data_IF_918258262788
#
_entry.id   IF_918258262788
#
_cell.length_a   1.000
_cell.length_b   1.000
_cell.length_c   1.000
_cell.angle_alpha   90.00
_cell.angle_beta   90.00
_cell.angle_gamma   90.00
#
_symmetry.space_group_name_H-M   'P 1'
#
loop_
_entity.id
_entity.type
_entity.pdbx_description
1 polymer ?
#
# COMPACT_ATOMS: atom_id res chain seq x y z
N UNK A 1 71.05 34.37 23.58
CA UNK A 1 70.27 32.96 24.05
C UNK A 1 68.48 33.36 22.56
N UNK A 2 68.30 32.41 21.93
CA UNK A 2 68.05 32.79 20.53
C UNK A 2 66.64 32.25 21.00
N UNK A 3 65.45 33.73 20.91
CA UNK A 3 64.74 33.36 20.34
C UNK A 3 63.69 34.16 19.17
N UNK A 4 63.29 32.91 18.59
CA UNK A 4 62.46 33.06 17.29
C UNK A 4 60.99 32.94 17.29
N UNK A 5 60.12 33.92 16.41
CA UNK A 5 58.99 33.92 15.98
C UNK A 5 58.29 34.74 15.89
N UNK A 6 57.51 35.13 15.10
CA UNK A 6 56.92 34.70 13.43
C UNK A 6 56.17 35.66 12.86
N UNK A 7 56.15 35.41 11.57
CA UNK A 7 55.38 36.32 10.97
C UNK A 7 54.06 36.41 10.93
N UNK A 8 52.72 37.08 10.89
CA UNK A 8 51.41 36.88 10.96
C UNK A 8 51.21 36.50 9.45
N UNK A 9 50.36 35.69 9.19
CA UNK A 9 49.98 35.27 7.95
C UNK A 9 48.55 35.78 6.80
N UNK A 10 48.74 36.15 6.00
CA UNK A 10 47.66 36.78 5.12
C UNK A 10 47.38 35.56 4.51
N UNK A 11 45.97 34.87 4.81
CA UNK A 11 45.46 33.83 4.16
C UNK A 11 44.09 34.48 3.75
N UNK A 12 44.22 34.95 2.41
CA UNK A 12 42.88 35.55 1.63
C UNK A 12 42.50 33.70 1.53
N UNK A 13 40.91 33.12 2.08
CA UNK A 13 40.25 32.55 1.83
C UNK A 13 39.45 33.15 0.78
N UNK A 14 39.38 32.36 -0.32
CA UNK A 14 38.42 32.66 -1.64
C UNK A 14 37.44 31.54 -1.08
N UNK A 15 36.05 32.28 -0.99
CA UNK A 15 34.68 31.37 -0.34
C UNK A 15 34.46 31.05 -1.31
N UNK A 16 34.59 30.09 -2.45
CA UNK A 16 33.53 29.38 -3.36
C UNK A 16 32.38 29.05 -2.77
N UNK A 17 31.46 30.16 -3.35
CA UNK A 17 30.11 29.75 -2.93
C UNK A 17 29.48 28.66 -4.53
N UNK A 18 29.45 27.25 -3.75
CA UNK A 18 28.85 26.33 -4.21
C UNK A 18 27.28 26.52 -4.29
N UNK A 19 26.85 27.07 -5.50
CA UNK A 19 25.65 27.75 -5.77
C UNK A 19 24.89 26.09 -6.25
N UNK A 20 24.58 25.74 -5.22
CA UNK A 20 23.54 24.45 -4.97
C UNK A 20 22.36 24.52 -6.10
N UNK A 21 22.45 23.66 -6.55
CA UNK A 21 20.50 23.67 -7.76
C UNK A 21 19.66 24.07 -7.05
N UNK A 22 18.54 24.83 -6.65
CA UNK A 22 17.63 24.82 -5.99
C UNK A 22 16.69 23.93 -6.73
N UNK A 23 16.51 22.75 -6.37
CA UNK A 23 15.44 22.09 -6.92
C UNK A 23 14.26 22.88 -6.59
N UNK A 24 13.49 23.29 -7.95
CA UNK A 24 12.57 24.21 -7.63
C UNK A 24 11.14 23.51 -7.00
N UNK A 25 10.94 23.85 -5.68
CA UNK A 25 9.33 24.15 -5.05
C UNK A 25 8.57 24.92 -6.17
N UNK A 26 8.36 24.07 -7.62
CA UNK A 26 6.86 24.23 -7.91
C UNK A 26 6.33 24.08 -7.53
N UNK A 27 5.30 25.29 -6.70
CA UNK A 27 4.67 24.78 -6.29
C UNK A 27 2.97 24.47 -7.18
N UNK A 28 3.27 22.96 -6.98
CA UNK A 28 2.28 22.12 -7.42
C UNK A 28 0.56 22.62 -7.04
N UNK A 29 0.11 23.39 -8.18
CA UNK A 29 -1.18 23.79 -7.93
C UNK A 29 -2.72 22.95 -8.82
N UNK A 30 -4.00 22.74 -8.62
CA UNK A 30 -5.00 21.98 -9.17
C UNK A 30 -4.46 20.63 -9.05
N UNK A 31 -4.61 19.87 -10.02
CA UNK A 31 -4.48 18.16 -10.96
C UNK A 31 -3.35 17.71 -10.28
N UNK A 32 -2.51 18.52 -10.40
CA UNK A 32 -1.13 17.91 -10.14
C UNK A 32 -0.52 18.21 -8.97
N UNK A 33 -1.25 18.75 -8.38
CA UNK A 33 -1.07 18.65 -6.98
C UNK A 33 -1.68 17.54 -5.90
N UNK A 34 -2.83 17.32 -6.67
CA UNK A 34 -3.75 16.25 -6.42
C UNK A 34 -3.07 14.87 -6.98
N UNK A 35 -2.60 14.88 -7.16
CA UNK A 35 -1.90 13.26 -7.75
C UNK A 35 -1.12 13.25 -7.07
N UNK A 36 0.02 14.18 -7.31
CA UNK A 36 1.29 13.85 -6.59
C UNK A 36 0.72 13.49 -4.95
N UNK A 37 0.11 14.27 -3.99
CA UNK A 37 -0.62 13.84 -2.78
C UNK A 37 -1.26 12.28 -2.97
N UNK A 38 -1.92 12.25 -3.90
CA UNK A 38 -3.15 11.17 -4.17
C UNK A 38 -1.21 9.89 -3.98
N UNK A 39 -0.61 9.79 -5.52
CA UNK A 39 0.63 9.04 -5.11
C UNK A 39 1.30 8.75 -3.65
N UNK A 40 1.07 9.70 -2.78
CA UNK A 40 1.73 9.33 -2.11
C UNK A 40 0.82 8.45 -0.87
N UNK A 41 -0.21 9.24 -0.52
CA UNK A 41 -1.06 8.60 0.01
C UNK A 41 -1.65 7.61 -0.44
N UNK A 42 -1.40 6.83 -1.52
CA UNK A 42 -2.17 5.45 -2.10
C UNK A 42 -0.69 4.19 -1.99
N UNK A 43 0.70 5.42 -1.68
CA UNK A 43 1.93 4.29 -1.24
C UNK A 43 1.74 3.91 0.42
N UNK A 44 0.86 4.25 1.25
CA UNK A 44 0.75 4.07 2.47
C UNK A 44 -0.58 3.90 2.83
N UNK A 45 -0.55 2.82 3.68
CA UNK A 45 -1.69 1.63 3.76
C UNK A 45 -2.50 2.46 5.16
N UNK A 46 -2.07 3.60 5.74
CA UNK A 46 -2.82 4.81 6.62
C UNK A 46 -3.09 5.49 5.63
N UNK A 47 -4.84 5.99 6.05
CA UNK A 47 -5.44 7.13 5.14
C UNK A 47 -5.40 8.73 6.09
N UNK A 48 -4.39 9.03 6.25
CA UNK A 48 -5.08 10.54 7.54
C UNK A 48 -5.74 11.19 6.71
N UNK A 49 -6.19 12.22 7.30
CA UNK A 49 -7.35 12.91 6.65
C UNK A 49 -6.82 13.93 5.86
N UNK A 50 -5.69 14.29 5.93
CA UNK A 50 -5.09 15.52 4.24
C UNK A 50 -5.32 14.24 3.38
N UNK A 51 -5.24 13.25 3.28
CA UNK A 51 -5.21 12.74 2.15
C UNK A 51 -6.79 12.55 1.45
N UNK A 52 -7.67 12.71 2.33
CA UNK A 52 -9.52 12.89 1.23
C UNK A 52 -9.49 13.35 0.12
N UNK A 53 -8.79 14.65 0.13
CA UNK A 53 -8.97 15.57 -0.95
C UNK A 53 -8.52 14.97 -2.01
N UNK A 54 -7.37 14.45 -1.76
CA UNK A 54 -6.67 13.84 -3.56
C UNK A 54 -7.28 12.33 -3.43
N UNK A 55 -7.30 11.36 -2.21
CA UNK A 55 -7.95 10.16 -2.74
C UNK A 55 -9.62 10.42 -3.46
N UNK A 56 -9.88 11.76 -2.63
CA UNK A 56 -11.76 11.69 -3.38
C UNK A 56 -11.38 11.94 -4.76
N UNK A 57 -10.49 12.59 -5.11
CA UNK A 57 -10.23 12.77 -6.70
C UNK A 57 -9.84 11.82 -7.35
N UNK A 58 -9.52 10.65 -6.93
CA UNK A 58 -8.35 10.02 -7.69
C UNK A 58 -9.67 9.04 -7.65
N UNK A 59 -10.53 8.15 -6.92
CA UNK A 59 -11.64 7.22 -6.69
C UNK A 59 -12.82 8.07 -7.45
N UNK A 60 -13.00 9.00 -7.58
CA UNK A 60 -14.44 9.43 -8.66
C UNK A 60 -14.13 9.40 -9.91
N UNK A 61 -12.23 9.38 -10.52
CA UNK A 61 -12.58 8.62 -11.52
C UNK A 61 -12.73 7.12 -11.72
N UNK A 62 -14.02 7.44 -12.45
CA UNK A 62 -14.49 5.83 -12.69
C UNK A 62 -15.14 6.48 -14.11
N UNK A 63 -14.81 5.20 -14.99
CA UNK A 63 -15.23 4.73 -16.24
C UNK A 63 -16.17 3.29 -16.39
N UNK A 64 -16.87 3.23 -17.74
CA UNK A 64 -17.76 1.83 -17.72
C UNK A 64 -17.28 0.70 -17.83
N UNK A 65 -15.81 0.83 -18.32
CA UNK A 65 -14.78 -0.39 -18.73
C UNK A 65 -13.79 -0.16 -17.51
N UNK A 66 -13.16 -1.19 -16.69
CA UNK A 66 -12.76 -1.33 -15.58
C UNK A 66 -11.14 -0.47 -16.41
N UNK A 67 -10.57 -1.23 -17.16
CA UNK A 67 -9.34 -0.99 -18.17
C UNK A 67 -8.99 0.49 -18.26
N UNK A 68 -10.38 1.26 -18.79
CA UNK A 68 -10.55 2.66 -19.22
C UNK A 68 -10.61 3.28 -17.67
N UNK A 69 -11.27 2.70 -16.71
CA UNK A 69 -10.81 3.72 -15.82
C UNK A 69 -9.30 3.66 -14.84
N UNK A 70 -8.57 2.27 -14.98
CA UNK A 70 -7.58 1.89 -14.73
C UNK A 70 -6.29 3.09 -15.85
N UNK A 71 -6.74 3.16 -16.74
CA UNK A 71 -5.68 3.93 -17.74
C UNK A 71 -5.92 5.71 -17.11
N UNK A 72 -6.85 5.99 -17.14
CA UNK A 72 -7.49 7.22 -16.33
C UNK A 72 -6.92 7.39 -15.22
N UNK A 73 -7.01 6.29 -14.69
CA UNK A 73 -6.02 6.96 -13.22
C UNK A 73 -4.81 6.72 -13.17
N UNK A 74 -4.24 6.29 -14.13
CA UNK A 74 -3.15 5.94 -14.39
C UNK A 74 -2.36 7.85 -14.86
N UNK A 75 -3.21 8.06 -15.77
CA UNK A 75 -2.98 9.34 -16.65
C UNK A 75 -3.34 10.60 -15.28
N UNK A 76 -4.29 10.41 -14.37
CA UNK A 76 -4.32 11.36 -13.28
C UNK A 76 -3.00 11.48 -12.62
N UNK A 77 -2.49 10.13 -12.30
CA UNK A 77 -1.19 10.04 -11.24
C UNK A 77 -0.07 10.70 -12.07
N UNK A 78 0.12 10.83 -13.15
CA UNK A 78 1.22 11.12 -14.01
C UNK A 78 1.08 12.08 -14.39
N UNK A 79 0.15 13.29 -13.89
CA UNK A 79 0.31 14.65 -13.70
C UNK A 79 1.25 15.11 -12.47
N UNK A 80 1.75 14.34 -11.61
CA UNK A 80 3.11 13.94 -10.74
C UNK A 80 4.11 13.74 -11.25
N UNK A 81 4.76 15.06 -11.24
CA UNK A 81 6.40 14.98 -12.47
C UNK A 81 7.12 14.15 -11.76
N UNK A 82 6.95 13.52 -10.24
CA UNK A 82 7.76 12.61 -9.90
C UNK A 82 7.34 11.03 -10.45
N UNK A 83 6.06 10.83 -10.92
CA UNK A 83 5.34 9.41 -11.54
C UNK A 83 6.05 8.98 -12.64
N UNK A 84 6.65 10.18 -13.76
CA UNK A 84 7.72 9.40 -15.02
C UNK A 84 9.30 9.70 -14.72
N UNK A 85 9.35 10.23 -13.65
CA UNK A 85 10.82 10.29 -13.20
C UNK A 85 11.96 8.74 -13.36
N UNK A 86 11.78 7.79 -13.18
CA UNK A 86 12.19 6.64 -13.16
C UNK A 86 11.10 5.30 -13.55
N UNK A 87 11.40 4.53 -14.26
CA UNK A 87 10.83 2.83 -14.87
C UNK A 87 9.95 2.74 -13.69
N UNK A 88 10.58 2.18 -12.51
CA UNK A 88 9.68 1.49 -11.40
C UNK A 88 8.84 2.67 -10.70
N UNK A 89 9.01 4.28 -10.57
CA UNK A 89 7.47 5.14 -10.42
C UNK A 89 6.58 5.36 -10.96
N UNK A 90 7.04 4.88 -12.85
CA UNK A 90 5.71 4.64 -13.55
C UNK A 90 4.87 3.05 -13.43
N UNK A 91 5.76 2.29 -13.39
CA UNK A 91 5.21 0.31 -12.42
C UNK A 91 4.88 0.65 -11.61
N UNK A 92 4.86 1.43 -10.68
CA UNK A 92 4.37 1.85 -9.45
C UNK A 92 3.00 2.35 -9.92
N UNK A 93 2.59 3.87 -10.26
CA UNK A 93 1.27 4.12 -11.06
C UNK A 93 0.59 3.12 -11.68
N UNK A 94 1.10 2.25 -12.73
CA UNK A 94 0.38 0.99 -13.14
C UNK A 94 -0.17 0.35 -12.03
N UNK A 95 0.26 -0.24 -10.95
CA UNK A 95 -0.18 -0.78 -9.75
C UNK A 95 -0.72 -0.63 -9.17
N UNK A 96 -0.89 1.11 -8.42
CA UNK A 96 -1.82 1.85 -8.18
C UNK A 96 -3.36 1.94 -8.75
N UNK A 97 -2.95 2.10 -9.99
CA UNK A 97 -4.57 1.96 -10.83
C UNK A 97 -5.03 0.88 -11.24
N UNK A 98 -4.24 -0.15 -11.17
CA UNK A 98 -5.00 -1.59 -10.86
C UNK A 98 -4.95 -2.17 -9.60
N UNK A 99 -4.62 -1.64 -8.32
CA UNK A 99 -4.77 -2.55 -7.17
C UNK A 99 -5.37 -1.55 -6.14
N UNK A 100 -5.44 0.02 -6.18
CA UNK A 100 -6.25 1.17 -5.57
C UNK A 100 -7.36 0.54 -5.15
N UNK A 101 -7.82 0.84 -3.98
CA UNK A 101 -9.80 -0.21 -3.86
C UNK A 101 -9.86 -1.09 -4.20
N UNK A 102 -9.55 -1.74 -4.47
CA UNK A 102 -9.61 -3.49 -4.24
C UNK A 102 -8.46 -4.27 -3.70
N UNK A 103 -7.49 -3.83 -3.47
CA UNK A 103 -6.76 -4.60 -2.48
C UNK A 103 -6.86 -4.83 -1.17
N UNK A 104 -7.40 -3.68 0.01
CA UNK A 104 -7.66 -3.91 1.24
C UNK A 104 -8.62 -5.35 1.52
N UNK A 105 -8.63 -5.61 2.57
CA UNK A 105 -9.22 -6.65 2.76
C UNK A 105 -10.40 -7.07 2.37
N UNK A 106 -11.08 -5.93 3.22
CA UNK A 106 -12.79 -6.37 2.43
C UNK A 106 -13.09 -6.39 1.67
N UNK A 107 -12.14 -5.54 0.56
CA UNK A 107 -12.52 -5.90 -1.06
C UNK A 107 -12.33 -7.19 -1.78
N UNK A 108 -11.49 -7.84 -0.96
CA UNK A 108 -10.85 -9.17 -0.67
C UNK A 108 -11.68 -10.18 -0.49
N UNK A 109 -12.14 -10.13 0.93
CA UNK A 109 -13.30 -10.96 1.69
C UNK A 109 -14.64 -10.70 0.81
N UNK A 110 -14.90 -10.08 -0.11
CA UNK A 110 -15.57 -10.23 -1.22
C UNK A 110 -15.33 -10.78 -2.61
N UNK A 111 -14.38 -10.58 -3.08
CA UNK A 111 -14.52 -10.87 -4.53
C UNK A 111 -13.77 -12.04 -4.56
N UNK A 112 -12.62 -12.90 -3.95
CA UNK A 112 -12.13 -13.96 -3.49
C UNK A 112 -12.88 -14.89 -2.95
N UNK A 113 -14.70 -15.08 -2.61
CA UNK A 113 -15.33 -16.23 -2.37
C UNK A 113 -15.81 -16.66 -3.76
N UNK A 114 -15.32 -18.24 -3.14
CA UNK A 114 -15.29 -19.26 -4.42
C UNK A 114 -16.16 -20.27 -3.70
N UNK A 115 -17.36 -20.26 -4.75
CA UNK A 115 -18.25 -21.67 -4.41
C UNK A 115 -17.72 -23.27 -4.37
N UNK A 116 -17.81 -24.44 -3.75
CA UNK A 116 -17.44 -25.50 -3.43
C UNK A 116 -18.40 -26.23 -3.71
N UNK A 117 -18.66 -26.79 -4.74
CA UNK A 117 -19.76 -27.64 -5.35
C UNK A 117 -18.97 -29.26 -5.00
N UNK A 118 -17.79 -29.63 -4.52
CA UNK A 118 -17.67 -30.49 -4.26
C UNK A 118 -17.92 -31.05 -2.44
N UNK A 119 -17.89 -30.27 -1.74
CA UNK A 119 -18.12 -29.89 -0.46
C UNK A 119 -19.55 -29.52 0.01
N UNK A 120 -20.86 -29.69 -0.71
CA UNK A 120 -21.98 -29.86 -0.58
C UNK A 120 -22.22 -28.32 -0.41
N UNK A 121 -21.38 -27.28 -1.28
CA UNK A 121 -21.75 -25.52 -1.83
C UNK A 121 -21.73 -24.89 -0.95
N UNK A 122 -20.87 -25.17 -0.32
CA UNK A 122 -20.18 -24.10 0.64
C UNK A 122 -18.84 -23.12 0.08
N UNK A 123 -19.08 -21.73 0.85
CA UNK A 123 -18.54 -20.53 0.04
C UNK A 123 -17.11 -20.27 1.45
N UNK A 124 -15.95 -20.61 0.62
CA UNK A 124 -15.12 -20.14 1.24
C UNK A 124 -14.60 -18.80 0.92
N UNK A 125 -13.45 -18.23 1.05
CA UNK A 125 -12.84 -17.04 0.38
C UNK A 125 -11.01 -17.40 0.24
N UNK A 126 -10.97 -17.60 -0.92
CA UNK A 126 -9.81 -17.73 -1.42
C UNK A 126 -8.13 -16.98 -0.61
N UNK A 127 -7.68 -18.11 -0.22
CA UNK A 127 -6.32 -17.41 0.33
C UNK A 127 -5.30 -16.95 -0.24
N UNK A 128 -5.36 -17.03 -2.25
CA UNK A 128 -4.53 -16.39 -2.29
C UNK A 128 -4.80 -15.25 -3.07
N UNK A 129 -3.46 -14.47 -2.74
CA UNK A 129 -3.32 -12.59 -3.05
C UNK A 129 -3.42 -12.95 -4.86
N UNK A 130 -4.45 -12.07 -5.00
CA UNK A 130 -4.29 -11.86 -6.74
C UNK A 130 -2.93 -11.18 -7.06
N UNK A 131 -2.38 -11.61 -8.49
CA UNK A 131 -1.11 -10.83 -8.96
C UNK A 131 -1.28 -8.80 -8.67
N UNK A 132 -2.49 -8.52 -9.37
CA UNK A 132 -2.38 -7.20 -9.18
C UNK A 132 -2.43 -6.57 -7.91
N UNK A 133 -2.73 -7.55 -7.06
CA UNK A 133 -2.66 -7.29 -5.51
C UNK A 133 -0.90 -6.95 -5.31
N UNK A 134 -0.25 -8.24 -5.22
CA UNK A 134 1.09 -8.63 -4.59
C UNK A 134 1.58 -7.41 -5.99
N UNK A 135 1.70 -7.04 -7.06
CA UNK A 135 2.53 -6.24 -7.50
C UNK A 135 2.18 -4.32 -6.89
N UNK A 136 1.05 -4.47 -6.37
CA UNK A 136 0.94 -2.97 -5.69
C UNK A 136 1.24 -3.00 -4.52
N UNK A 137 0.63 -3.63 -3.65
CA UNK A 137 1.36 -4.19 -2.04
C UNK A 137 2.53 -4.17 -1.85
N UNK A 138 3.19 -4.96 -2.84
CA UNK A 138 4.88 -5.04 -2.71
C UNK A 138 5.50 -4.65 -3.34
N UNK A 139 4.72 -3.59 -3.97
CA UNK A 139 5.93 -2.73 -4.86
C UNK A 139 7.19 -2.30 -3.64
N UNK A 140 8.55 -1.67 -4.34
CA UNK A 140 9.57 -1.15 -3.41
C UNK A 140 9.36 -0.02 -2.66
N UNK A 141 8.35 0.75 -3.66
CA UNK A 141 8.06 2.07 -2.92
C UNK A 141 6.73 2.20 -2.13
N UNK A 142 5.84 1.13 -2.02
CA UNK A 142 5.22 1.07 -0.93
C UNK A 142 5.46 0.64 0.37
N UNK A 143 5.03 0.40 1.42
CA UNK A 143 5.46 -0.56 2.93
C UNK A 143 4.51 -1.65 2.91
N UNK A 144 4.61 -2.75 2.61
CA UNK A 144 4.32 -3.82 2.48
C UNK A 144 3.29 -3.90 4.33
N UNK A 145 3.98 -3.98 5.00
CA UNK A 145 3.67 -4.11 6.51
C UNK A 145 2.22 -3.20 7.24
N UNK A 146 2.05 -1.75 6.06
CA UNK A 146 1.37 -1.27 6.57
C UNK A 146 0.17 -1.28 4.91
N UNK A 147 0.64 -2.28 3.80
CA UNK A 147 -0.37 -1.70 2.64
C UNK A 147 -1.15 -3.34 2.60
N UNK A 148 -0.22 -3.90 2.81
CA UNK A 148 -0.92 -5.47 2.23
C UNK A 148 -1.52 -6.42 3.42
N UNK A 149 -2.51 -6.81 2.71
CA UNK A 149 -3.47 -7.37 3.94
C UNK A 149 -2.73 -9.16 4.07
N UNK A 150 -3.03 -9.12 4.96
CA UNK A 150 -3.07 -11.09 5.32
C UNK A 150 -3.79 -11.62 5.42
N UNK A 151 -3.98 -12.86 5.26
CA UNK A 151 -4.63 -13.86 5.35
C UNK A 151 -4.57 -14.76 6.35
N UNK A 152 -5.86 -14.65 7.63
CA UNK A 152 -6.12 -15.70 8.41
C UNK A 152 -6.57 -16.54 8.53
N UNK A 153 -5.96 -17.89 9.29
CA UNK A 153 -6.43 -19.16 8.90
C UNK A 153 -6.56 -20.22 7.70
N UNK A 154 -7.45 -21.33 7.46
CA UNK A 154 -8.04 -21.91 6.28
C UNK A 154 -9.15 -21.62 5.72
N UNK A 155 -8.89 -21.09 4.38
CA UNK A 155 -10.29 -21.32 3.90
C UNK A 155 -11.04 -22.67 4.14
N UNK A 156 -11.25 -23.74 4.60
CA UNK A 156 -12.15 -24.70 5.12
C UNK A 156 -12.85 -24.37 6.42
N UNK A 157 -12.04 -23.69 7.35
CA UNK A 157 -12.44 -23.17 8.39
C UNK A 157 -13.16 -21.75 8.58
N UNK A 158 -13.15 -21.20 7.35
CA UNK A 158 -13.75 -19.90 7.56
C UNK A 158 -12.74 -18.84 7.83
N UNK A 159 -11.40 -18.87 7.12
CA UNK A 159 -10.52 -18.20 6.99
C UNK A 159 -11.02 -16.77 6.50
N UNK A 160 -9.93 -15.80 6.48
CA UNK A 160 -9.94 -14.37 6.05
C UNK A 160 -9.03 -13.48 5.71
N UNK A 161 -9.47 -12.44 4.75
CA UNK A 161 -8.50 -11.42 4.73
C UNK A 161 -8.61 -10.37 5.69
N UNK A 162 -7.26 -9.73 6.14
CA UNK A 162 -7.64 -8.70 7.35
C UNK A 162 -6.21 -7.91 7.03
N UNK A 163 -6.78 -6.45 7.76
CA UNK A 163 -5.47 -5.67 7.05
C UNK A 163 -4.69 -5.74 8.17
N UNK A 164 -3.35 -5.18 7.58
CA UNK A 164 -2.23 -5.44 7.61
C UNK A 164 -2.24 -5.35 9.71
N UNK A 165 -2.57 -4.52 10.33
CA UNK A 165 -2.36 -3.78 11.44
C UNK A 165 -3.15 -4.33 12.67
N UNK A 166 -4.40 -5.14 11.78
CA UNK A 166 -5.16 -6.31 12.72
C UNK A 166 -4.78 -7.49 12.43
N UNK A 167 -3.71 -7.87 12.14
CA UNK A 167 -3.20 -9.28 11.79
C UNK A 167 -3.28 -10.54 13.00
N UNK A 168 -2.59 -9.69 13.97
CA UNK A 168 -2.34 -10.49 15.43
C UNK A 168 -3.72 -10.59 15.90
N UNK A 169 -4.01 -9.31 16.26
CA UNK A 169 -5.46 -9.93 17.00
C UNK A 169 -6.57 -10.35 15.95
N UNK A 170 -6.58 -10.84 15.29
CA UNK A 170 -7.66 -11.58 14.17
C UNK A 170 -6.94 -13.45 13.50
N UNK A 171 -5.67 -13.24 14.22
CA UNK A 171 -5.54 -14.35 14.35
C UNK A 171 -5.68 -14.89 15.68
N UNK A 172 -5.71 -14.23 16.82
CA UNK A 172 -5.92 -15.10 17.86
C UNK A 172 -7.22 -14.96 18.00
N UNK A 173 -8.07 -14.07 18.03
CA UNK A 173 -9.86 -14.73 17.88
C UNK A 173 -10.14 -15.79 16.95
N UNK A 174 -8.97 -16.15 15.77
CA UNK A 174 -9.26 -17.15 14.77
C UNK A 174 -8.87 -18.36 15.44
N UNK A 175 -7.61 -18.34 15.99
CA UNK A 175 -7.09 -19.27 17.25
C UNK A 175 -8.12 -20.31 18.46
N UNK A 176 -8.68 -18.82 19.15
CA UNK A 176 -9.60 -18.96 19.85
C UNK A 176 -11.25 -19.59 19.15
N UNK A 177 -11.30 -19.49 18.70
CA UNK A 177 -12.86 -20.17 17.95
C UNK A 177 -12.99 -21.54 17.14
N UNK A 178 -11.33 -21.54 16.46
CA UNK A 178 -10.89 -22.84 16.19
C UNK A 178 -10.80 -23.81 17.61
N UNK A 179 -10.05 -23.48 18.41
CA UNK A 179 -10.16 -24.51 19.98
C UNK A 179 -11.24 -24.53 20.25
N UNK A 180 -12.40 -23.70 20.79
CA UNK A 180 -13.61 -24.33 20.75
C UNK A 180 -14.37 -24.88 20.08
N UNK A 181 -14.52 -24.74 18.98
CA UNK A 181 -14.87 -25.89 17.77
C UNK A 181 -14.41 -27.17 18.14
N UNK A 182 -12.83 -27.23 17.80
CA UNK A 182 -12.40 -28.24 18.26
C UNK A 182 -12.39 -29.32 19.78
N UNK A 183 -12.66 -28.41 20.73
CA UNK A 183 -13.49 -28.85 22.05
C UNK A 183 -14.70 -29.35 22.04
N UNK A 184 -15.99 -28.71 21.34
CA UNK A 184 -17.44 -29.33 21.48
C UNK A 184 -17.26 -30.34 20.16
N UNK A 185 -16.53 -30.65 19.61
CA UNK A 185 -16.29 -32.19 18.82
C UNK A 185 -15.50 -32.91 19.13
N UNK A 186 -14.80 -32.84 20.09
CA UNK A 186 -14.42 -33.81 20.81
C UNK A 186 -15.33 -34.29 21.89
N UNK A 187 -15.96 -33.64 22.74
CA UNK A 187 -17.17 -33.86 23.26
C UNK A 187 -18.44 -34.46 22.94
N UNK A 188 -18.61 -34.09 22.02
CA UNK A 188 -19.54 -34.95 21.03
C UNK A 188 -19.19 -36.19 20.60
N UNK A 189 -18.18 -35.75 20.04
CA UNK A 189 -17.41 -37.63 19.85
C UNK A 189 -17.44 -38.45 21.08
N UNK A 190 -17.41 -37.53 22.61
CA UNK A 190 -16.91 -38.60 23.38
C UNK A 190 -18.23 -39.49 24.08
N UNK A 191 -19.58 -38.28 23.66
CA UNK A 191 -20.93 -38.45 24.23
C UNK A 191 -21.61 -39.43 23.16
N UNK A 192 -20.88 -39.71 22.08
CA UNK A 192 -21.60 -40.80 21.04
C UNK A 192 -21.09 -41.66 21.27
#
# INVERSE_FOLDING_TARGET
MKNHCLLAPFALAIAAVVAAPAGAQEVLTGDTRLACEATLCLATGTRPGECAPSLSRYFSIHKRKWSDTVRARASFLSLCPVSDQTPEMRALVGAMANGAGRCDAASLNVTLRVWNHADGGRVFINNQMPGYCAAYTGHQYTNPGDLAPGYVGTPERGGYWVDARDQDAALARYNDRIAAEDSRRRNDEWYR
#
